data_IF_805983453503
#
_entry.id   IF_805983453503
#
_cell.length_a   1.000
_cell.length_b   1.000
_cell.length_c   1.000
_cell.angle_alpha   90.00
_cell.angle_beta   90.00
_cell.angle_gamma   90.00
#
_symmetry.space_group_name_H-M   'P 1'
#
loop_
_entity.id
_entity.type
_entity.pdbx_description
1 polymer ?
2 non-polymer ?
3 water ?
#
# COMPACT_ATOMS: atom_id res chain seq x y z
N UNK A 1 6.86 30.76 6.48
CA UNK A 1 7.04 29.47 5.74
C UNK A 1 8.33 28.76 6.17
N UNK A 2 8.49 27.53 5.69
CA UNK A 2 9.68 26.75 6.00
C UNK A 2 10.78 27.11 4.99
N UNK A 3 11.78 27.84 5.47
CA UNK A 3 12.89 28.30 4.63
C UNK A 3 13.57 27.17 3.85
N UNK A 4 13.77 26.03 4.50
CA UNK A 4 14.42 24.90 3.85
C UNK A 4 13.65 24.32 2.68
N UNK A 5 12.34 24.21 2.81
CA UNK A 5 11.50 23.63 1.75
C UNK A 5 10.58 24.59 1.02
N UNK A 6 10.27 25.72 1.66
CA UNK A 6 9.37 26.67 1.04
C UNK A 6 7.93 26.25 1.27
N UNK A 7 7.74 25.23 2.09
CA UNK A 7 6.41 24.71 2.43
C UNK A 7 5.75 25.56 3.50
N UNK A 8 4.43 25.44 3.67
CA UNK A 8 3.69 26.20 4.69
C UNK A 8 4.17 25.84 6.10
N UNK A 9 4.02 26.77 7.04
CA UNK A 9 4.42 26.53 8.42
C UNK A 9 3.54 25.47 9.06
N UNK A 10 3.98 25.00 10.22
CA UNK A 10 3.24 24.00 10.98
C UNK A 10 1.89 24.59 11.39
N UNK A 11 1.89 25.90 11.69
CA UNK A 11 0.68 26.59 12.10
C UNK A 11 -0.34 26.66 10.96
N UNK A 12 0.13 27.00 9.77
CA UNK A 12 -0.75 27.09 8.62
C UNK A 12 -1.29 25.70 8.27
N UNK A 13 -0.44 24.69 8.34
CA UNK A 13 -0.90 23.33 8.04
C UNK A 13 -2.02 23.00 9.03
N UNK A 14 -1.77 23.33 10.29
CA UNK A 14 -2.73 23.10 11.36
C UNK A 14 -4.06 23.77 11.05
N UNK A 15 -4.00 25.02 10.60
CA UNK A 15 -5.22 25.77 10.25
C UNK A 15 -5.93 25.11 9.07
N UNK A 16 -5.15 24.69 8.08
CA UNK A 16 -5.69 24.05 6.89
C UNK A 16 -6.42 22.75 7.27
N UNK A 17 -5.79 21.96 8.13
CA UNK A 17 -6.37 20.70 8.56
C UNK A 17 -7.68 20.89 9.32
N UNK A 18 -7.70 21.86 10.23
CA UNK A 18 -8.90 22.12 11.00
C UNK A 18 -10.06 22.49 10.07
N UNK A 19 -9.78 23.32 9.06
CA UNK A 19 -10.81 23.73 8.13
C UNK A 19 -11.30 22.57 7.26
N UNK A 20 -10.39 21.72 6.82
CA UNK A 20 -10.78 20.59 6.00
C UNK A 20 -11.65 19.61 6.79
N UNK A 21 -11.31 19.39 8.06
CA UNK A 21 -12.09 18.48 8.89
C UNK A 21 -13.50 19.01 9.12
N UNK A 22 -13.65 20.34 9.10
CA UNK A 22 -14.95 20.96 9.29
C UNK A 22 -15.75 20.90 7.99
N UNK A 23 -15.06 20.98 6.86
CA UNK A 23 -15.70 20.96 5.55
C UNK A 23 -16.00 19.57 5.02
N UNK A 24 -15.09 18.62 5.26
CA UNK A 24 -15.30 17.27 4.74
C UNK A 24 -15.35 16.18 5.79
N UNK A 25 -16.55 15.64 5.99
CA UNK A 25 -16.77 14.56 6.95
C UNK A 25 -17.65 13.47 6.33
N UNK A 26 -17.78 13.49 5.01
CA UNK A 26 -18.54 12.49 4.27
C UNK A 26 -17.60 11.35 3.94
N UNK A 27 -18.10 10.11 3.98
CA UNK A 27 -17.28 8.95 3.69
C UNK A 27 -16.82 8.94 2.23
N UNK A 28 -17.53 9.68 1.39
CA UNK A 28 -17.18 9.72 -0.03
C UNK A 28 -16.14 10.77 -0.41
N UNK A 29 -15.88 11.70 0.49
CA UNK A 29 -14.90 12.76 0.23
C UNK A 29 -14.30 13.16 1.59
N UNK A 30 -13.75 12.18 2.32
CA UNK A 30 -13.16 12.41 3.63
C UNK A 30 -11.83 13.12 3.62
N UNK A 31 -11.42 13.55 4.81
CA UNK A 31 -10.13 14.18 4.97
C UNK A 31 -9.20 13.01 5.20
N UNK A 32 -8.04 13.04 4.54
CA UNK A 32 -7.07 11.97 4.72
C UNK A 32 -5.72 12.60 5.01
N UNK A 33 -5.01 12.01 5.96
CA UNK A 33 -3.71 12.51 6.36
C UNK A 33 -2.63 11.47 6.08
N UNK A 34 -1.58 11.90 5.39
CA UNK A 34 -0.45 11.03 5.10
C UNK A 34 0.72 11.59 5.89
N UNK A 35 1.48 10.72 6.55
CA UNK A 35 2.64 11.13 7.32
C UNK A 35 3.80 10.41 6.65
N UNK A 36 4.65 11.16 5.96
CA UNK A 36 5.77 10.59 5.23
C UNK A 36 7.10 10.74 5.94
N UNK A 37 7.90 9.69 5.87
CA UNK A 37 9.21 9.67 6.51
C UNK A 37 10.27 9.39 5.47
N UNK A 38 11.32 10.20 5.44
CA UNK A 38 12.42 9.95 4.53
C UNK A 38 13.30 9.08 5.43
N UNK A 39 13.10 7.77 5.31
CA UNK A 39 13.80 6.79 6.12
C UNK A 39 15.32 6.88 6.21
N UNK A 40 15.99 7.10 5.08
CA UNK A 40 17.46 7.15 5.11
C UNK A 40 18.05 8.56 5.08
N UNK A 41 17.26 9.56 5.44
CA UNK A 41 17.75 10.92 5.41
C UNK A 41 18.94 11.20 6.32
N UNK A 42 18.89 10.73 7.56
CA UNK A 42 19.97 10.98 8.50
C UNK A 42 21.34 10.54 7.98
N UNK A 43 21.41 9.32 7.44
CA UNK A 43 22.66 8.82 6.91
C UNK A 43 23.12 9.71 5.77
N UNK A 44 22.18 10.15 4.93
CA UNK A 44 22.49 11.02 3.80
C UNK A 44 22.99 12.36 4.34
N UNK A 45 22.19 12.99 5.19
CA UNK A 45 22.54 14.27 5.76
C UNK A 45 23.88 14.22 6.49
N UNK A 46 24.16 13.11 7.17
CA UNK A 46 25.43 12.98 7.87
C UNK A 46 26.59 12.85 6.90
N UNK A 47 26.46 11.93 5.95
CA UNK A 47 27.49 11.69 4.95
C UNK A 47 27.77 12.88 4.03
N UNK A 48 26.71 13.45 3.45
CA UNK A 48 26.86 14.56 2.51
C UNK A 48 26.87 15.97 3.07
N UNK A 49 26.47 16.15 4.33
CA UNK A 49 26.46 17.49 4.89
C UNK A 49 25.09 18.12 4.76
N UNK A 50 24.82 19.11 5.59
CA UNK A 50 23.54 19.79 5.61
C UNK A 50 23.20 20.62 4.37
N UNK A 51 24.20 21.04 3.61
CA UNK A 51 23.94 21.79 2.40
C UNK A 51 23.17 20.90 1.44
N UNK A 52 23.67 19.69 1.21
CA UNK A 52 23.01 18.74 0.33
C UNK A 52 21.71 18.27 0.97
N UNK A 53 21.76 18.07 2.28
CA UNK A 53 20.58 17.63 3.02
C UNK A 53 19.41 18.57 2.84
N UNK A 54 19.65 19.87 2.97
CA UNK A 54 18.57 20.83 2.82
C UNK A 54 18.05 20.83 1.40
N UNK A 55 18.96 20.73 0.44
CA UNK A 55 18.57 20.70 -0.97
C UNK A 55 17.66 19.51 -1.23
N UNK A 56 18.03 18.36 -0.64
CA UNK A 56 17.25 17.14 -0.81
C UNK A 56 15.83 17.31 -0.24
N UNK A 57 15.76 17.89 0.96
CA UNK A 57 14.47 18.11 1.61
C UNK A 57 13.56 19.00 0.78
N UNK A 58 14.14 20.01 0.14
CA UNK A 58 13.37 20.94 -0.68
C UNK A 58 12.90 20.26 -1.97
N UNK A 59 13.75 19.41 -2.54
CA UNK A 59 13.40 18.71 -3.77
C UNK A 59 12.34 17.64 -3.48
N UNK A 60 12.38 17.09 -2.27
CA UNK A 60 11.42 16.07 -1.86
C UNK A 60 10.05 16.72 -1.64
N UNK A 61 10.06 17.88 -1.01
CA UNK A 61 8.84 18.63 -0.74
C UNK A 61 8.12 19.02 -2.01
N UNK A 62 8.89 19.38 -3.04
CA UNK A 62 8.30 19.78 -4.31
C UNK A 62 7.73 18.59 -5.06
N UNK A 63 8.44 17.45 -5.03
CA UNK A 63 7.95 16.28 -5.72
C UNK A 63 6.68 15.78 -5.05
N UNK A 64 6.58 15.98 -3.74
CA UNK A 64 5.38 15.56 -3.03
C UNK A 64 4.21 16.41 -3.50
N UNK A 65 4.44 17.71 -3.63
CA UNK A 65 3.38 18.60 -4.09
C UNK A 65 2.90 18.25 -5.50
N UNK A 66 3.80 17.76 -6.34
CA UNK A 66 3.41 17.42 -7.71
C UNK A 66 2.56 16.16 -7.72
N UNK A 67 2.65 15.37 -6.65
CA UNK A 67 1.91 14.12 -6.56
C UNK A 67 0.58 14.22 -5.84
N UNK A 68 0.32 15.33 -5.16
CA UNK A 68 -0.96 15.50 -4.47
C UNK A 68 -1.88 16.32 -5.38
N UNK A 69 -3.04 16.75 -4.88
CA UNK A 69 -3.96 17.53 -5.69
C UNK A 69 -3.92 19.01 -5.33
N UNK A 70 -4.24 19.86 -6.29
CA UNK A 70 -4.27 21.30 -6.03
C UNK A 70 -5.27 21.46 -4.90
N UNK A 71 -4.90 22.20 -3.86
CA UNK A 71 -5.82 22.37 -2.75
C UNK A 71 -5.33 21.59 -1.52
N UNK A 72 -4.45 20.62 -1.75
CA UNK A 72 -3.90 19.84 -0.63
C UNK A 72 -2.76 20.63 -0.01
N UNK A 73 -2.40 20.32 1.23
CA UNK A 73 -1.33 21.02 1.91
C UNK A 73 -0.24 20.05 2.38
N UNK A 74 1.01 20.47 2.24
CA UNK A 74 2.16 19.67 2.65
C UNK A 74 3.03 20.54 3.57
N UNK A 75 3.51 19.95 4.65
CA UNK A 75 4.36 20.68 5.60
C UNK A 75 5.38 19.75 6.24
N UNK A 76 6.58 20.26 6.50
CA UNK A 76 7.65 19.46 7.08
C UNK A 76 7.54 19.40 8.61
N UNK A 77 8.04 18.32 9.18
CA UNK A 77 8.03 18.18 10.64
C UNK A 77 9.09 17.19 11.09
N UNK A 78 9.59 17.40 12.31
CA UNK A 78 10.61 16.50 12.84
C UNK A 78 11.83 16.41 11.95
N UNK A 79 12.14 17.50 11.27
CA UNK A 79 13.31 17.51 10.39
C UNK A 79 13.15 16.82 9.06
N UNK A 80 12.92 15.51 9.07
CA UNK A 80 12.80 14.76 7.83
C UNK A 80 11.48 14.05 7.57
N UNK A 81 10.40 14.53 8.16
CA UNK A 81 9.07 13.94 7.93
C UNK A 81 8.19 15.02 7.30
N UNK A 82 7.12 14.60 6.67
CA UNK A 82 6.19 15.53 6.03
C UNK A 82 4.76 15.12 6.34
N UNK A 83 3.92 16.09 6.70
CA UNK A 83 2.52 15.80 6.97
C UNK A 83 1.78 16.27 5.73
N UNK A 84 1.02 15.35 5.14
CA UNK A 84 0.29 15.63 3.93
C UNK A 84 -1.22 15.59 4.14
N UNK A 85 -1.88 16.70 3.89
CA UNK A 85 -3.32 16.81 4.05
C UNK A 85 -4.04 16.70 2.72
N UNK A 86 -4.91 15.70 2.60
CA UNK A 86 -5.70 15.53 1.39
C UNK A 86 -7.06 16.15 1.72
N UNK A 87 -7.29 17.33 1.16
CA UNK A 87 -8.48 18.12 1.41
C UNK A 87 -9.70 17.59 0.63
N UNK A 88 -10.22 16.45 1.07
CA UNK A 88 -11.35 15.82 0.39
C UNK A 88 -10.71 14.84 -0.58
N UNK A 89 -10.61 13.58 -0.17
CA UNK A 89 -9.95 12.56 -0.97
C UNK A 89 -10.83 11.69 -1.86
N UNK A 90 -11.95 12.22 -2.32
CA UNK A 90 -12.81 11.44 -3.19
C UNK A 90 -12.04 10.93 -4.40
N UNK A 91 -12.29 9.66 -4.75
CA UNK A 91 -11.65 9.02 -5.89
C UNK A 91 -10.16 8.74 -5.73
N UNK A 92 -9.65 8.79 -4.51
CA UNK A 92 -8.23 8.50 -4.29
C UNK A 92 -8.11 7.21 -3.47
N UNK A 93 -9.24 6.54 -3.27
CA UNK A 93 -9.27 5.31 -2.50
C UNK A 93 -8.68 5.60 -1.12
N UNK A 94 -9.23 6.61 -0.46
CA UNK A 94 -8.81 7.03 0.86
C UNK A 94 -7.33 7.39 0.91
N UNK A 95 -6.87 8.08 -0.13
CA UNK A 95 -5.48 8.50 -0.22
C UNK A 95 -4.48 7.48 -0.73
N UNK A 96 -4.87 6.22 -0.90
CA UNK A 96 -3.94 5.21 -1.37
C UNK A 96 -3.33 5.55 -2.73
N UNK A 97 -4.14 6.09 -3.64
CA UNK A 97 -3.64 6.45 -4.96
C UNK A 97 -2.69 7.64 -4.89
N UNK A 98 -2.86 8.48 -3.86
CA UNK A 98 -1.98 9.64 -3.70
C UNK A 98 -0.65 9.14 -3.13
N UNK A 99 -0.71 8.22 -2.17
CA UNK A 99 0.48 7.66 -1.57
C UNK A 99 1.31 6.94 -2.66
N UNK A 100 0.63 6.28 -3.60
CA UNK A 100 1.33 5.58 -4.67
C UNK A 100 2.01 6.55 -5.63
N UNK A 101 1.36 7.67 -5.89
CA UNK A 101 1.92 8.69 -6.79
C UNK A 101 3.13 9.36 -6.14
N UNK A 102 3.10 9.53 -4.88
CA UNK A 102 4.24 10.10 -4.16
C UNK A 102 5.39 9.11 -4.23
N UNK A 103 5.14 7.87 -3.89
CA UNK A 103 6.19 6.88 -3.93
C UNK A 103 6.81 6.79 -5.34
N UNK A 104 5.98 6.95 -6.37
CA UNK A 104 6.50 6.90 -7.74
C UNK A 104 7.41 8.08 -8.02
N UNK A 105 7.04 9.26 -7.52
CA UNK A 105 7.86 10.43 -7.73
C UNK A 105 9.14 10.41 -6.92
N UNK A 106 9.05 9.94 -5.67
CA UNK A 106 10.23 9.89 -4.79
C UNK A 106 11.17 8.72 -5.04
N UNK A 107 10.75 7.77 -5.88
CA UNK A 107 11.59 6.62 -6.20
C UNK A 107 12.59 7.05 -7.27
N UNK A 108 12.34 8.19 -7.90
CA UNK A 108 13.24 8.70 -8.93
C UNK A 108 14.49 9.26 -8.23
N UNK A 109 15.66 9.13 -8.85
CA UNK A 109 16.87 9.64 -8.22
C UNK A 109 16.91 11.15 -8.05
N UNK A 110 17.69 11.61 -7.07
CA UNK A 110 17.88 13.03 -6.81
C UNK A 110 19.35 13.23 -7.15
N UNK A 111 19.63 13.93 -8.25
CA UNK A 111 21.02 14.11 -8.64
C UNK A 111 21.61 15.43 -8.18
N UNK A 112 22.63 15.35 -7.34
CA UNK A 112 23.32 16.53 -6.84
C UNK A 112 24.74 16.42 -7.37
N UNK A 113 25.05 17.24 -8.37
CA UNK A 113 26.37 17.17 -8.98
C UNK A 113 26.47 15.81 -9.65
N UNK A 114 27.53 15.08 -9.36
CA UNK A 114 27.72 13.75 -9.92
C UNK A 114 27.29 12.70 -8.90
N UNK A 115 26.63 13.15 -7.83
CA UNK A 115 26.19 12.25 -6.78
C UNK A 115 24.71 11.88 -6.90
N UNK A 116 24.46 10.60 -7.17
CA UNK A 116 23.11 10.09 -7.31
C UNK A 116 22.59 9.76 -5.91
N UNK A 117 21.38 10.23 -5.59
CA UNK A 117 20.80 9.95 -4.29
C UNK A 117 19.43 9.30 -4.44
N UNK A 118 19.26 8.18 -3.75
CA UNK A 118 18.00 7.46 -3.78
C UNK A 118 17.51 7.38 -2.33
N UNK A 119 16.36 7.99 -2.05
CA UNK A 119 15.84 7.95 -0.69
C UNK A 119 14.87 6.80 -0.54
N UNK A 120 14.74 6.32 0.70
CA UNK A 120 13.81 5.26 1.02
C UNK A 120 12.68 5.99 1.76
N UNK A 121 11.43 5.64 1.45
CA UNK A 121 10.28 6.33 2.04
C UNK A 121 9.24 5.41 2.68
N UNK A 122 8.64 5.86 3.78
CA UNK A 122 7.59 5.10 4.46
C UNK A 122 6.43 6.04 4.74
N UNK A 123 5.23 5.60 4.40
CA UNK A 123 4.06 6.44 4.58
C UNK A 123 2.96 5.80 5.43
N UNK A 124 2.47 6.56 6.41
CA UNK A 124 1.38 6.08 7.25
C UNK A 124 0.13 6.85 6.84
N UNK A 125 -0.95 6.24 6.86
CA UNK A 125 -2.14 6.95 6.39
C UNK A 125 -3.29 6.93 7.39
N UNK A 126 -4.01 7.91 7.65
CA UNK A 126 -5.11 7.96 8.62
C UNK A 126 -6.30 8.61 7.92
N UNK A 127 -7.44 7.93 7.96
CA UNK A 127 -8.66 8.43 7.32
C UNK A 127 -9.67 8.90 8.36
N UNK A 128 -10.20 10.10 8.16
CA UNK A 128 -11.20 10.64 9.08
C UNK A 128 -12.56 10.12 8.63
N UNK A 129 -13.43 9.75 9.57
CA UNK A 129 -13.25 9.77 11.02
C UNK A 129 -12.76 8.47 11.66
N UNK A 130 -12.87 7.36 10.92
CA UNK A 130 -12.46 6.05 11.44
C UNK A 130 -11.12 6.04 12.18
N UNK A 131 -10.14 6.76 11.65
CA UNK A 131 -8.80 6.81 12.23
C UNK A 131 -8.57 8.02 13.11
N UNK A 132 -9.66 8.64 13.55
CA UNK A 132 -9.54 9.81 14.41
C UNK A 132 -10.45 10.94 13.97
N UNK A 133 -11.01 11.64 14.94
CA UNK A 133 -11.89 12.76 14.67
C UNK A 133 -11.12 14.07 14.72
N UNK A 134 -10.37 14.29 15.80
CA UNK A 134 -9.59 15.51 15.97
C UNK A 134 -8.32 15.44 15.13
N UNK A 135 -7.73 16.60 14.84
CA UNK A 135 -6.51 16.63 14.06
C UNK A 135 -5.36 15.95 14.81
N UNK A 136 -5.34 16.08 16.14
CA UNK A 136 -4.28 15.46 16.93
C UNK A 136 -4.36 13.94 16.83
N UNK A 137 -5.56 13.39 16.91
CA UNK A 137 -5.73 11.94 16.84
C UNK A 137 -5.38 11.44 15.45
N UNK A 138 -5.81 12.18 14.43
CA UNK A 138 -5.56 11.79 13.05
C UNK A 138 -4.05 11.75 12.77
N UNK A 139 -3.35 12.80 13.15
CA UNK A 139 -1.91 12.90 12.95
C UNK A 139 -1.16 11.81 13.70
N UNK A 140 -1.48 11.64 14.98
CA UNK A 140 -0.84 10.61 15.79
C UNK A 140 -1.08 9.23 15.22
N UNK A 141 -2.28 9.00 14.70
CA UNK A 141 -2.59 7.70 14.13
C UNK A 141 -1.87 7.48 12.80
N UNK A 142 -1.77 8.53 11.98
CA UNK A 142 -1.06 8.40 10.71
C UNK A 142 0.42 8.19 11.04
N UNK A 143 0.88 8.84 12.10
CA UNK A 143 2.28 8.74 12.53
C UNK A 143 2.57 7.30 12.96
N UNK A 144 1.65 6.72 13.73
CA UNK A 144 1.82 5.35 14.19
C UNK A 144 1.85 4.39 13.02
N UNK A 145 0.95 4.59 12.05
CA UNK A 145 0.90 3.73 10.87
C UNK A 145 2.23 3.86 10.11
N UNK A 146 2.75 5.08 10.06
CA UNK A 146 4.01 5.35 9.37
C UNK A 146 5.15 4.51 9.96
N UNK A 147 5.36 4.62 11.27
CA UNK A 147 6.42 3.87 11.93
C UNK A 147 6.23 2.36 11.80
N UNK A 148 4.97 1.92 11.75
CA UNK A 148 4.69 0.50 11.58
C UNK A 148 5.21 0.09 10.21
N UNK A 149 4.89 0.90 9.20
CA UNK A 149 5.32 0.64 7.84
C UNK A 149 6.85 0.59 7.80
N UNK A 150 7.48 1.62 8.33
CA UNK A 150 8.95 1.70 8.36
C UNK A 150 9.59 0.48 9.00
N UNK A 151 8.91 -0.12 9.98
CA UNK A 151 9.46 -1.28 10.66
C UNK A 151 9.39 -2.56 9.82
N UNK A 152 8.51 -2.60 8.86
CA UNK A 152 8.28 -3.77 8.09
C UNK A 152 8.93 -3.71 6.68
N UNK A 153 9.56 -2.58 6.35
CA UNK A 153 10.14 -2.40 5.03
C UNK A 153 10.33 -0.94 4.64
N UNK A 154 10.62 -0.71 3.35
CA UNK A 154 10.82 0.65 2.84
C UNK A 154 10.04 0.85 1.54
N UNK A 155 9.87 2.10 1.16
CA UNK A 155 9.15 2.49 -0.05
C UNK A 155 7.76 1.87 -0.03
N UNK A 156 7.12 2.02 1.13
CA UNK A 156 5.79 1.45 1.36
C UNK A 156 4.87 2.40 2.08
N UNK A 157 3.61 1.98 2.21
CA UNK A 157 2.62 2.76 2.91
C UNK A 157 1.65 1.79 3.57
N UNK A 158 0.96 2.28 4.60
CA UNK A 158 -0.04 1.46 5.24
C UNK A 158 -1.01 2.33 6.02
N UNK A 159 -2.25 1.89 6.11
CA UNK A 159 -3.29 2.62 6.82
C UNK A 159 -3.24 2.27 8.29
N UNK A 160 -3.66 3.21 9.13
CA UNK A 160 -3.70 2.97 10.56
C UNK A 160 -4.75 1.88 10.81
N UNK A 161 -4.46 0.98 11.75
CA UNK A 161 -5.40 -0.09 12.10
C UNK A 161 -5.84 0.04 13.56
N UNK A 162 -7.12 0.39 13.78
CA UNK A 162 -7.68 0.57 15.12
C UNK A 162 -7.37 -0.61 16.05
N UNK B 8 -5.03 -33.09 -18.62
CA UNK B 8 -4.15 -32.58 -17.58
C UNK B 8 -4.71 -32.82 -16.20
N UNK B 9 -5.08 -31.73 -15.57
CA UNK B 9 -6.16 -31.71 -14.63
C UNK B 9 -7.13 -30.54 -14.77
N UNK B 10 -8.07 -30.75 -15.67
CA UNK B 10 -9.05 -29.76 -15.96
C UNK B 10 -9.95 -29.63 -14.79
N UNK B 11 -9.95 -30.62 -13.90
CA UNK B 11 -10.93 -30.59 -12.84
C UNK B 11 -10.35 -29.67 -11.67
N UNK B 12 -9.06 -29.66 -11.60
CA UNK B 12 -8.42 -28.88 -10.55
C UNK B 12 -8.60 -27.40 -10.85
N UNK B 13 -8.50 -27.05 -12.14
CA UNK B 13 -8.68 -25.65 -12.57
C UNK B 13 -10.13 -25.20 -12.38
N UNK B 14 -11.05 -26.15 -12.40
CA UNK B 14 -12.47 -25.85 -12.19
C UNK B 14 -12.67 -25.52 -10.71
N UNK B 15 -11.99 -26.28 -9.85
CA UNK B 15 -12.07 -26.12 -8.40
C UNK B 15 -11.43 -24.83 -7.91
N UNK B 16 -10.45 -24.32 -8.67
CA UNK B 16 -9.74 -23.12 -8.28
C UNK B 16 -10.08 -21.86 -9.09
N UNK B 17 -9.34 -21.61 -10.17
CA UNK B 17 -9.54 -20.42 -11.00
C UNK B 17 -10.91 -20.24 -11.65
N UNK B 18 -11.37 -21.26 -12.36
CA UNK B 18 -12.65 -21.18 -13.06
C UNK B 18 -13.84 -20.86 -12.16
N UNK B 19 -13.97 -21.54 -11.03
CA UNK B 19 -15.09 -21.25 -10.15
C UNK B 19 -14.94 -19.82 -9.62
N UNK B 20 -13.70 -19.39 -9.41
CA UNK B 20 -13.44 -18.05 -8.91
C UNK B 20 -13.88 -16.99 -9.95
N UNK B 21 -13.64 -17.29 -11.22
CA UNK B 21 -14.02 -16.36 -12.27
C UNK B 21 -15.54 -16.32 -12.49
N UNK B 22 -16.24 -17.29 -11.92
CA UNK B 22 -17.70 -17.37 -12.05
C UNK B 22 -18.44 -16.62 -10.94
N UNK B 23 -17.71 -16.18 -9.92
CA UNK B 23 -18.31 -15.46 -8.81
C UNK B 23 -18.87 -14.14 -9.33
N UNK B 24 -19.82 -13.56 -8.59
CA UNK B 24 -20.43 -12.31 -9.02
C UNK B 24 -20.69 -11.34 -7.86
N UNK B 25 -21.06 -10.11 -8.22
CA UNK B 25 -21.34 -9.06 -7.25
C UNK B 25 -22.73 -9.19 -6.66
N UNK B 26 -22.81 -9.59 -5.39
CA UNK B 26 -24.09 -9.72 -4.72
C UNK B 26 -24.68 -8.32 -4.59
N UNK B 27 -25.48 -7.92 -5.57
CA UNK B 27 -26.12 -6.61 -5.60
C UNK B 27 -26.21 -5.88 -4.27
N UNK B 28 -25.82 -4.61 -4.30
CA UNK B 28 -25.86 -3.80 -3.09
C UNK B 28 -24.46 -3.33 -2.74
N UNK B 29 -23.55 -4.28 -2.54
CA UNK B 29 -22.18 -3.95 -2.19
C UNK B 29 -21.17 -4.34 -3.27
N UNK B 30 -20.32 -3.39 -3.68
CA UNK B 30 -19.32 -3.65 -4.72
C UNK B 30 -18.27 -4.63 -4.18
N UNK B 31 -17.54 -5.26 -5.08
CA UNK B 31 -16.53 -6.23 -4.66
C UNK B 31 -15.11 -5.70 -4.81
N UNK B 32 -14.20 -6.26 -4.02
CA UNK B 32 -12.80 -5.85 -4.05
C UNK B 32 -11.88 -7.06 -4.21
N UNK B 33 -11.46 -7.34 -5.43
CA UNK B 33 -10.57 -8.47 -5.71
C UNK B 33 -9.22 -8.27 -5.04
N UNK B 34 -8.35 -9.26 -5.18
CA UNK B 34 -7.02 -9.20 -4.58
C UNK B 34 -6.07 -10.21 -5.23
N UNK B 35 -5.08 -9.69 -5.94
CA UNK B 35 -4.09 -10.55 -6.60
C UNK B 35 -2.74 -10.49 -5.90
N UNK B 36 -2.28 -11.62 -5.40
CA UNK B 36 -1.00 -11.69 -4.69
C UNK B 36 -0.11 -12.78 -5.27
N UNK B 37 1.17 -12.44 -5.47
CA UNK B 37 2.13 -13.39 -6.01
C UNK B 37 3.29 -13.60 -5.04
N UNK B 38 3.74 -14.85 -4.94
CA UNK B 38 4.84 -15.18 -4.03
C UNK B 38 6.07 -14.81 -4.84
N UNK B 39 6.71 -13.71 -4.47
CA UNK B 39 7.88 -13.23 -5.19
C UNK B 39 8.93 -14.31 -5.40
N UNK B 40 9.50 -14.33 -6.61
CA UNK B 40 10.53 -15.28 -6.99
C UNK B 40 10.17 -16.73 -6.66
N UNK B 41 8.89 -17.09 -6.78
CA UNK B 41 8.52 -18.47 -6.48
C UNK B 41 9.23 -19.47 -7.38
N UNK B 42 9.41 -19.12 -8.65
CA UNK B 42 10.06 -20.02 -9.60
C UNK B 42 11.45 -20.42 -9.11
N UNK B 43 12.26 -19.44 -8.74
CA UNK B 43 13.61 -19.68 -8.25
C UNK B 43 13.57 -20.57 -7.00
N UNK B 44 12.62 -20.31 -6.11
CA UNK B 44 12.47 -21.08 -4.89
C UNK B 44 12.19 -22.55 -5.25
N UNK B 45 11.25 -22.74 -6.17
CA UNK B 45 10.86 -24.07 -6.63
C UNK B 45 12.02 -24.80 -7.31
N UNK B 46 12.82 -24.07 -8.09
CA UNK B 46 13.96 -24.65 -8.80
C UNK B 46 15.07 -25.05 -7.84
N UNK B 47 15.16 -24.38 -6.70
CA UNK B 47 16.21 -24.64 -5.73
C UNK B 47 15.82 -25.63 -4.63
N UNK B 48 14.57 -25.58 -4.16
CA UNK B 48 14.15 -26.46 -3.10
C UNK B 48 13.34 -27.68 -3.55
N UNK B 49 12.99 -27.75 -4.83
CA UNK B 49 12.23 -28.89 -5.32
C UNK B 49 10.73 -28.64 -5.30
N UNK B 50 9.98 -29.33 -6.17
CA UNK B 50 8.54 -29.11 -6.23
C UNK B 50 7.78 -29.55 -4.99
N UNK B 51 8.27 -30.58 -4.30
CA UNK B 51 7.59 -31.03 -3.09
C UNK B 51 7.56 -29.91 -2.05
N UNK B 52 8.66 -29.18 -1.94
CA UNK B 52 8.72 -28.06 -0.99
C UNK B 52 7.95 -26.87 -1.55
N UNK B 53 8.10 -26.59 -2.83
CA UNK B 53 7.39 -25.48 -3.45
C UNK B 53 5.88 -25.64 -3.35
N UNK B 54 5.40 -26.85 -3.63
CA UNK B 54 3.96 -27.13 -3.53
C UNK B 54 3.50 -26.91 -2.09
N UNK B 55 4.25 -27.45 -1.14
CA UNK B 55 3.86 -27.29 0.26
C UNK B 55 3.77 -25.82 0.62
N UNK B 56 4.69 -25.02 0.09
CA UNK B 56 4.70 -23.59 0.36
C UNK B 56 3.43 -22.94 -0.19
N UNK B 57 3.02 -23.33 -1.39
CA UNK B 57 1.82 -22.78 -2.00
C UNK B 57 0.59 -23.16 -1.18
N UNK B 58 0.50 -24.42 -0.78
CA UNK B 58 -0.63 -24.89 0.01
C UNK B 58 -0.69 -24.18 1.36
N UNK B 59 0.46 -24.04 2.02
CA UNK B 59 0.50 -23.37 3.31
C UNK B 59 0.12 -21.89 3.16
N UNK B 60 0.64 -21.25 2.12
CA UNK B 60 0.34 -19.85 1.88
C UNK B 60 -1.17 -19.61 1.77
N UNK B 61 -1.86 -20.45 1.00
CA UNK B 61 -3.30 -20.31 0.83
C UNK B 61 -4.04 -20.44 2.16
N UNK B 62 -3.63 -21.39 2.99
CA UNK B 62 -4.30 -21.58 4.27
C UNK B 62 -4.06 -20.38 5.18
N UNK B 63 -2.87 -19.79 5.09
CA UNK B 63 -2.56 -18.63 5.91
C UNK B 63 -3.44 -17.47 5.48
N UNK B 64 -3.56 -17.26 4.17
CA UNK B 64 -4.38 -16.19 3.62
C UNK B 64 -5.81 -16.39 4.12
N UNK B 65 -6.31 -17.61 4.02
CA UNK B 65 -7.68 -17.92 4.44
C UNK B 65 -7.92 -17.54 5.90
N UNK B 66 -6.89 -17.66 6.72
CA UNK B 66 -7.00 -17.33 8.13
C UNK B 66 -6.97 -15.81 8.37
N UNK B 67 -6.41 -15.06 7.43
CA UNK B 67 -6.30 -13.61 7.59
C UNK B 67 -7.45 -12.78 7.00
N UNK B 68 -8.34 -13.40 6.25
CA UNK B 68 -9.44 -12.66 5.66
C UNK B 68 -10.72 -12.67 6.48
N UNK B 69 -11.65 -11.79 6.12
CA UNK B 69 -12.92 -11.66 6.82
C UNK B 69 -13.87 -12.82 6.55
N UNK B 70 -14.87 -12.96 7.43
CA UNK B 70 -15.85 -14.03 7.36
C UNK B 70 -16.51 -14.22 5.99
N UNK B 71 -16.71 -13.13 5.25
CA UNK B 71 -17.34 -13.26 3.95
C UNK B 71 -16.41 -13.25 2.75
N UNK B 72 -15.13 -13.47 2.99
CA UNK B 72 -14.12 -13.46 1.94
C UNK B 72 -13.71 -14.86 1.49
N UNK B 73 -13.42 -15.00 0.20
CA UNK B 73 -13.02 -16.29 -0.36
C UNK B 73 -11.59 -16.24 -0.92
N UNK B 74 -10.93 -17.39 -0.95
CA UNK B 74 -9.57 -17.48 -1.45
C UNK B 74 -9.39 -18.60 -2.46
N UNK B 75 -8.67 -18.33 -3.54
CA UNK B 75 -8.45 -19.35 -4.55
C UNK B 75 -7.06 -19.29 -5.17
N UNK B 76 -6.42 -20.46 -5.33
CA UNK B 76 -5.11 -20.51 -5.95
C UNK B 76 -5.37 -20.48 -7.45
N UNK B 77 -4.51 -19.80 -8.19
CA UNK B 77 -4.67 -19.68 -9.63
C UNK B 77 -3.32 -19.44 -10.31
N UNK B 78 -3.29 -19.58 -11.62
CA UNK B 78 -2.06 -19.35 -12.37
C UNK B 78 -0.89 -20.18 -11.90
N UNK B 79 -1.16 -21.30 -11.23
CA UNK B 79 -0.11 -22.16 -10.76
C UNK B 79 0.44 -21.78 -9.40
N UNK B 80 1.02 -20.58 -9.31
CA UNK B 80 1.60 -20.11 -8.05
C UNK B 80 1.08 -18.74 -7.58
N UNK B 81 -0.12 -18.37 -7.93
CA UNK B 81 -0.70 -17.13 -7.51
C UNK B 81 -1.96 -17.35 -6.69
N UNK B 82 -2.48 -16.28 -6.12
CA UNK B 82 -3.64 -16.39 -5.25
C UNK B 82 -4.56 -15.21 -5.47
N UNK B 83 -5.87 -15.45 -5.44
CA UNK B 83 -6.81 -14.37 -5.60
C UNK B 83 -7.72 -14.38 -4.37
N UNK B 84 -8.09 -13.20 -3.89
CA UNK B 84 -8.96 -13.08 -2.74
C UNK B 84 -10.10 -12.14 -3.10
N UNK B 85 -11.33 -12.64 -2.94
CA UNK B 85 -12.52 -11.85 -3.24
C UNK B 85 -13.16 -11.38 -1.95
N UNK B 86 -13.32 -10.06 -1.81
CA UNK B 86 -13.95 -9.48 -0.63
C UNK B 86 -15.37 -9.07 -0.99
N UNK B 87 -16.35 -9.72 -0.35
CA UNK B 87 -17.75 -9.43 -0.60
C UNK B 87 -18.28 -8.45 0.44
N UNK B 88 -18.37 -7.18 0.05
CA UNK B 88 -18.85 -6.15 0.96
C UNK B 88 -17.82 -5.05 1.06
N UNK B 89 -16.61 -5.42 1.50
CA UNK B 89 -15.50 -4.48 1.63
C UNK B 89 -15.77 -3.34 2.61
N UNK B 90 -16.95 -3.35 3.22
CA UNK B 90 -17.31 -2.31 4.17
C UNK B 90 -16.37 -2.22 5.37
N UNK B 91 -15.84 -1.03 5.62
CA UNK B 91 -14.94 -0.78 6.74
C UNK B 91 -13.56 -1.42 6.59
N UNK B 92 -13.21 -1.83 5.37
CA UNK B 92 -11.91 -2.46 5.14
C UNK B 92 -11.03 -1.51 4.35
N UNK B 93 -11.56 -0.33 4.03
CA UNK B 93 -10.84 0.69 3.27
C UNK B 93 -10.51 0.16 1.89
N UNK B 94 -11.55 -0.30 1.20
CA UNK B 94 -11.40 -0.85 -0.13
C UNK B 94 -10.48 -2.07 -0.11
N UNK B 95 -10.44 -2.76 1.02
CA UNK B 95 -9.62 -3.95 1.14
C UNK B 95 -8.23 -3.78 1.71
N UNK B 96 -7.78 -2.53 1.80
CA UNK B 96 -6.44 -2.22 2.32
C UNK B 96 -6.15 -2.87 3.66
N UNK B 97 -7.12 -2.86 4.57
CA UNK B 97 -6.92 -3.45 5.89
C UNK B 97 -6.77 -4.96 5.83
N UNK B 98 -7.46 -5.59 4.89
CA UNK B 98 -7.36 -7.04 4.73
C UNK B 98 -5.99 -7.37 4.14
N UNK B 99 -5.57 -6.60 3.14
CA UNK B 99 -4.27 -6.84 2.52
C UNK B 99 -3.15 -6.78 3.57
N UNK B 100 -3.28 -5.84 4.51
CA UNK B 100 -2.29 -5.68 5.57
C UNK B 100 -2.29 -6.87 6.52
N UNK B 101 -3.46 -7.43 6.80
CA UNK B 101 -3.53 -8.58 7.67
C UNK B 101 -2.89 -9.77 6.95
N UNK B 102 -3.19 -9.94 5.71
CA UNK B 102 -2.57 -11.00 4.94
C UNK B 102 -1.06 -10.83 5.01
N UNK B 103 -0.53 -9.62 4.73
CA UNK B 103 0.91 -9.36 4.78
C UNK B 103 1.48 -9.70 6.16
N UNK B 104 0.74 -9.37 7.22
CA UNK B 104 1.23 -9.69 8.56
C UNK B 104 1.38 -11.21 8.66
N UNK B 105 0.39 -11.93 8.16
CA UNK B 105 0.43 -13.39 8.21
C UNK B 105 1.54 -14.00 7.39
N UNK B 106 1.80 -13.45 6.21
CA UNK B 106 2.83 -13.98 5.32
C UNK B 106 4.25 -13.52 5.62
N UNK B 107 4.42 -12.68 6.63
CA UNK B 107 5.74 -12.18 7.02
C UNK B 107 6.42 -13.17 7.96
N UNK B 108 5.64 -14.01 8.63
CA UNK B 108 6.21 -14.97 9.57
C UNK B 108 6.77 -16.17 8.80
N UNK B 109 7.85 -16.77 9.32
CA UNK B 109 8.45 -17.92 8.64
C UNK B 109 7.51 -19.10 8.51
N UNK B 110 7.67 -19.85 7.42
CA UNK B 110 6.88 -21.05 7.19
C UNK B 110 7.73 -22.16 7.80
N UNK B 111 7.17 -22.91 8.75
CA UNK B 111 7.92 -23.97 9.41
C UNK B 111 7.49 -25.35 8.93
N UNK B 112 8.30 -25.94 8.06
CA UNK B 112 8.02 -27.26 7.51
C UNK B 112 8.88 -28.34 8.13
N UNK B 113 9.61 -27.97 9.18
CA UNK B 113 10.50 -28.90 9.85
C UNK B 113 11.85 -28.21 9.87
N UNK B 114 12.92 -28.91 9.49
CA UNK B 114 14.25 -28.31 9.48
C UNK B 114 14.33 -27.21 8.42
N UNK B 115 13.47 -27.28 7.42
CA UNK B 115 13.44 -26.27 6.36
C UNK B 115 12.43 -25.19 6.71
N UNK B 116 12.91 -23.97 6.92
CA UNK B 116 12.03 -22.85 7.23
C UNK B 116 12.20 -21.84 6.11
N UNK B 117 11.07 -21.31 5.62
CA UNK B 117 11.06 -20.37 4.51
C UNK B 117 10.40 -19.04 4.84
N UNK B 118 11.02 -17.95 4.39
CA UNK B 118 10.45 -16.62 4.54
C UNK B 118 10.23 -16.16 3.11
N UNK B 119 9.00 -15.75 2.80
CA UNK B 119 8.70 -15.29 1.44
C UNK B 119 8.43 -13.79 1.45
N UNK B 120 8.56 -13.18 0.27
CA UNK B 120 8.24 -11.77 0.10
C UNK B 120 7.08 -11.84 -0.88
N UNK B 121 6.05 -11.01 -0.66
CA UNK B 121 4.89 -11.03 -1.55
C UNK B 121 4.52 -9.66 -2.05
N UNK B 122 3.72 -9.64 -3.11
CA UNK B 122 3.24 -8.42 -3.74
C UNK B 122 1.74 -8.64 -3.92
N UNK B 123 0.97 -7.66 -3.68
CA UNK B 123 -0.47 -7.77 -3.81
C UNK B 123 -1.07 -6.65 -4.65
N UNK B 124 -1.96 -6.97 -5.52
CA UNK B 124 -2.61 -5.99 -6.35
C UNK B 124 -4.05 -5.92 -5.86
N UNK B 125 -4.65 -4.74 -5.87
CA UNK B 125 -6.04 -4.59 -5.44
C UNK B 125 -6.86 -3.89 -6.51
N UNK B 126 -7.97 -4.50 -6.90
CA UNK B 126 -8.85 -3.92 -7.91
C UNK B 126 -10.22 -3.74 -7.29
N UNK B 127 -10.79 -2.54 -7.45
CA UNK B 127 -12.10 -2.24 -6.89
C UNK B 127 -13.16 -2.03 -7.97
N UNK B 128 -14.24 -2.75 -7.84
CA UNK B 128 -15.38 -2.57 -8.78
C UNK B 128 -16.26 -1.32 -8.33
N UNK B 129 -16.91 -0.73 -9.30
CA UNK B 129 -16.85 -1.03 -10.74
C UNK B 129 -15.77 -0.26 -11.50
N UNK B 130 -15.17 0.73 -10.85
CA UNK B 130 -14.14 1.56 -11.48
C UNK B 130 -12.96 0.77 -12.06
N UNK B 131 -12.62 -0.34 -11.41
CA UNK B 131 -11.51 -1.18 -11.85
C UNK B 131 -11.98 -2.38 -12.66
N UNK B 132 -13.26 -2.36 -13.04
CA UNK B 132 -13.81 -3.46 -13.82
C UNK B 132 -15.05 -4.05 -13.18
N UNK B 133 -15.87 -4.74 -13.98
CA UNK B 133 -17.09 -5.36 -13.47
C UNK B 133 -17.04 -6.89 -13.48
N UNK B 134 -16.52 -7.49 -14.55
CA UNK B 134 -16.44 -8.95 -14.56
C UNK B 134 -15.33 -9.36 -13.61
N UNK B 135 -15.40 -10.57 -13.07
CA UNK B 135 -14.36 -11.03 -12.16
C UNK B 135 -13.03 -11.04 -12.91
N UNK B 136 -13.06 -11.48 -14.16
CA UNK B 136 -11.83 -11.55 -14.96
C UNK B 136 -11.19 -10.20 -15.13
N UNK B 137 -11.99 -9.16 -15.36
CA UNK B 137 -11.44 -7.82 -15.56
C UNK B 137 -10.77 -7.33 -14.28
N UNK B 138 -11.39 -7.48 -13.25
CA UNK B 138 -10.84 -7.13 -11.94
C UNK B 138 -9.56 -7.95 -11.69
N UNK B 139 -9.58 -9.19 -11.91
CA UNK B 139 -8.39 -10.02 -11.72
C UNK B 139 -7.24 -9.47 -12.56
N UNK B 140 -7.53 -9.14 -13.82
CA UNK B 140 -6.52 -8.58 -14.73
C UNK B 140 -5.94 -7.27 -14.20
N UNK B 141 -6.83 -6.37 -13.78
CA UNK B 141 -6.40 -5.07 -13.27
C UNK B 141 -5.64 -5.21 -11.96
N UNK B 142 -6.05 -6.15 -11.11
CA UNK B 142 -5.34 -6.36 -9.86
C UNK B 142 -3.96 -6.92 -10.18
N UNK B 143 -3.88 -7.75 -11.23
CA UNK B 143 -2.59 -8.33 -11.62
C UNK B 143 -1.65 -7.21 -12.04
N UNK B 144 -2.17 -6.23 -12.78
CA UNK B 144 -1.37 -5.09 -13.22
C UNK B 144 -0.85 -4.30 -12.01
N UNK B 145 -1.70 -4.10 -11.00
CA UNK B 145 -1.30 -3.37 -9.81
C UNK B 145 -0.24 -4.13 -9.01
N UNK B 146 -0.37 -5.44 -9.00
CA UNK B 146 0.55 -6.28 -8.27
C UNK B 146 1.99 -6.07 -8.78
N UNK B 147 2.16 -6.04 -10.07
CA UNK B 147 3.46 -5.86 -10.69
C UNK B 147 4.03 -4.48 -10.35
N UNK B 148 3.15 -3.49 -10.22
CA UNK B 148 3.65 -2.16 -9.85
C UNK B 148 4.12 -2.22 -8.41
N UNK B 149 3.40 -2.96 -7.57
CA UNK B 149 3.78 -3.09 -6.16
C UNK B 149 5.14 -3.79 -6.06
N UNK B 150 5.29 -4.84 -6.86
CA UNK B 150 6.52 -5.64 -6.89
C UNK B 150 7.71 -4.81 -7.39
N UNK B 151 7.45 -3.90 -8.32
CA UNK B 151 8.57 -3.11 -8.87
C UNK B 151 8.97 -2.07 -7.83
N UNK B 152 8.07 -1.71 -6.95
CA UNK B 152 8.33 -0.72 -5.91
C UNK B 152 9.13 -1.30 -4.75
N UNK B 153 8.79 -2.54 -4.39
CA UNK B 153 9.49 -3.21 -3.31
C UNK B 153 8.85 -4.55 -3.01
N UNK B 154 9.14 -5.10 -1.83
CA UNK B 154 8.58 -6.38 -1.45
C UNK B 154 7.63 -6.21 -0.27
N UNK B 155 6.70 -7.15 -0.15
CA UNK B 155 5.70 -7.13 0.92
C UNK B 155 4.85 -5.88 0.91
N UNK B 156 4.39 -5.54 -0.27
CA UNK B 156 3.62 -4.35 -0.54
C UNK B 156 2.24 -4.66 -1.14
N UNK B 157 1.37 -3.68 -1.20
CA UNK B 157 0.11 -3.86 -1.89
C UNK B 157 -0.09 -2.56 -2.65
N UNK B 158 -0.78 -2.66 -3.78
CA UNK B 158 -1.00 -1.51 -4.65
C UNK B 158 -2.40 -1.56 -5.23
N UNK B 159 -3.10 -0.42 -5.21
CA UNK B 159 -4.44 -0.35 -5.80
C UNK B 159 -4.28 -0.02 -7.27
N UNK B 160 -5.07 -0.68 -8.12
CA UNK B 160 -5.01 -0.41 -9.56
C UNK B 160 -5.41 1.05 -9.78
N UNK B 161 -4.78 1.67 -10.78
CA UNK B 161 -5.06 3.06 -11.11
C UNK B 161 -5.33 3.23 -12.60
N UNK B 162 -6.60 3.49 -12.97
CA UNK B 162 -7.00 3.68 -14.37
C UNK B 162 -6.35 4.90 -15.01
X LIG C 1 12.80 8.92 12.66
X LIG C 1 11.62 9.68 13.12
X LIG C 1 13.93 9.85 12.50
X LIG C 1 13.14 7.89 13.66
X LIG C 1 12.51 8.28 11.36
X LIG D 1 -3.47 10.24 25.30
X LIG D 1 -3.82 9.30 24.22
X LIG D 1 -3.06 11.54 24.75
X LIG D 1 -4.63 10.42 26.19
X LIG D 1 -2.35 9.66 26.08
X LIG E 1 11.49 -3.30 0.40
X LIG E 1 12.54 -3.96 -0.40
X LIG E 1 10.38 -4.23 0.66
X LIG E 1 12.06 -2.87 1.69
X LIG E 1 10.99 -2.12 -0.32
X LIG F 1 5.59 -30.59 9.81
X LIG F 1 4.23 -30.24 9.39
X LIG F 1 6.56 -29.69 9.16
X LIG F 1 5.71 -30.47 11.27
X LIG F 1 5.87 -31.98 9.40
X LIG G 1 6.13 -13.48 -11.27
X LIG G 1 5.95 -13.06 -9.95
X LIG G 1 6.25 -12.41 -12.12
X LIG G 1 7.29 -14.24 -11.44
X LIG G 1 5.11 -14.34 -11.71
X LIG H 1 11.93 -31.83 -8.28
X LIG H 1 11.31 -30.59 -8.77
X LIG H 1 12.38 -31.62 -6.90
X LIG H 1 10.94 -32.92 -8.32
X LIG H 1 13.09 -32.18 -9.12
X LIG I 1 -0.34 -28.67 -4.93
X LIG I 1 -1.65 -28.21 -4.42
X LIG I 1 0.07 -29.89 -4.21
X LIG I 1 -0.44 -28.96 -6.37
X LIG I 1 0.66 -27.61 -4.71
X LIG J 1 6.27 -17.21 -15.72
X LIG J 1 4.98 -16.56 -15.97
X LIG J 1 6.84 -16.71 -14.45
X LIG J 1 6.08 -18.68 -15.62
X LIG J 1 7.19 -16.92 -16.82
#
# INVERSE_FOLDING_TARGET
>A
MDTVTGLPNRQLFCDRLLQALAAHERDGNPVVLLFLDVDNFKSINDSLGHLVGDRLLRATAERIRTAVRDGDTVARIGGDKFTILLNGAKDTLNGALVAQKILDGLAQPFVFGAQQIVISVSIGIAVSPADGETMEQLLRNADTAMYHAKSRGKNNYQFFSPELEHHHHHH
>B
XDTVTGLPNRQLFCDRLLQALAAHERDGNPVVLLFLDVDNFKSINDSLGHLVGDRLLRATAERIRTAVRDGDTVARIGGDKFTILLNGAKDTLNGALVAQKILDGLAQPFVFGAQQIVISVSIGIAVSPADGETMEQLLRNADTAMYHAKSRGKNNYQFFSPELEHHHHHH
>C hetero
1 SO4 S O1 O2 O3 O4
>D hetero
1 SO4 S O1 O2 O3 O4
>E hetero
1 SO4 S O1 O2 O3 O4
>F hetero
1 SO4 S O1 O2 O3 O4
>G hetero
1 SO4 S O1 O2 O3 O4
>H hetero
1 SO4 S O1 O2 O3 O4
>I hetero
1 SO4 S O1 O2 O3 O4
>J hetero
1 SO4 S O1 O2 O3 O4
#
